data_IF_076190699909
#
_entry.id   IF_076190699909
#
_cell.length_a   1.000
_cell.length_b   1.000
_cell.length_c   1.000
_cell.angle_alpha   90.00
_cell.angle_beta   90.00
_cell.angle_gamma   90.00
#
_symmetry.space_group_name_H-M   'P 1'
#
loop_
_entity.id
_entity.type
_entity.pdbx_description
1 polymer ?
#
# COMPACT_ATOMS: atom_id res chain seq x y z
N UNK A 1 -13.08 16.32 6.90
CA UNK A 1 -12.10 15.45 6.33
C UNK A 1 -11.47 14.97 7.49
N UNK A 2 -11.44 13.69 7.83
CA UNK A 2 -11.23 13.07 9.25
C UNK A 2 -9.44 12.65 9.06
N UNK A 3 -8.85 13.09 9.20
CA UNK A 3 -7.13 12.83 9.59
C UNK A 3 -6.99 11.85 9.70
N UNK A 4 -6.18 10.47 9.47
CA UNK A 4 -6.00 9.14 10.25
C UNK A 4 -4.76 9.68 10.98
N UNK A 5 -4.58 9.13 12.31
CA UNK A 5 -3.25 9.46 12.79
C UNK A 5 -2.08 8.06 12.04
N UNK A 6 -1.03 8.13 12.25
CA UNK A 6 0.08 7.77 11.86
C UNK A 6 -0.05 6.57 12.39
N UNK A 7 -0.61 6.09 13.69
CA UNK A 7 -0.53 5.00 14.05
C UNK A 7 -2.04 4.16 13.18
N UNK A 8 -3.02 4.61 12.83
CA UNK A 8 -3.83 3.88 12.31
C UNK A 8 -3.11 3.75 10.56
N UNK A 9 -2.76 4.84 9.90
CA UNK A 9 -1.92 4.58 9.01
C UNK A 9 -0.92 3.09 8.85
N UNK A 10 -0.52 3.49 9.94
CA UNK A 10 0.60 1.99 9.82
C UNK A 10 -0.15 0.90 9.90
N UNK A 11 -1.11 0.66 11.28
CA UNK A 11 -1.67 -0.34 10.98
C UNK A 11 -2.62 -0.67 10.16
N UNK A 12 -3.49 -0.51 9.09
CA UNK A 12 -4.09 -0.19 7.92
C UNK A 12 -3.05 -1.30 6.83
N UNK A 13 -2.13 -0.63 7.05
CA UNK A 13 -1.16 -0.60 5.41
C UNK A 13 -0.46 -1.98 6.33
N UNK A 14 -0.01 -2.43 7.12
CA UNK A 14 0.59 -3.59 7.53
C UNK A 14 -0.65 -4.99 7.66
N UNK A 15 -1.79 -4.36 8.28
CA UNK A 15 -2.90 -5.77 8.12
C UNK A 15 -2.87 -6.16 6.55
N UNK A 16 -2.98 -4.87 5.80
CA UNK A 16 -3.25 -4.91 4.03
C UNK A 16 -1.96 -5.83 3.80
N UNK A 17 -0.56 -5.69 3.80
CA UNK A 17 0.34 -6.46 3.38
C UNK A 17 0.64 -7.97 3.48
N UNK A 18 0.14 -7.87 5.08
CA UNK A 18 0.16 -9.51 6.08
C UNK A 18 -0.98 -10.10 4.67
N UNK A 19 -1.91 -9.17 4.67
CA UNK A 19 -3.73 -9.85 3.72
C UNK A 19 -2.54 -10.39 2.26
N UNK A 20 -2.10 -9.50 1.89
CA UNK A 20 -2.02 -9.80 0.25
C UNK A 20 -0.57 -10.93 0.10
N UNK A 21 0.27 -10.98 0.91
CA UNK A 21 1.20 -12.17 1.58
C UNK A 21 0.70 -13.63 2.16
N UNK A 22 -0.48 -13.29 2.58
CA UNK A 22 -1.18 -14.42 2.98
C UNK A 22 -0.71 -15.09 4.49
N UNK A 23 0.28 -14.12 5.33
CA UNK A 23 1.03 -14.50 6.36
C UNK A 23 -0.27 -13.70 7.64
N UNK A 24 0.36 -14.90 9.02
CA UNK A 24 0.22 -14.28 10.07
C UNK A 24 1.40 -13.48 10.78
N UNK A 25 0.43 -13.10 12.21
CA UNK A 25 0.96 -12.24 12.82
C UNK A 25 2.43 -12.85 13.48
N UNK A 26 2.30 -13.86 13.73
CA UNK A 26 3.34 -14.97 14.27
C UNK A 26 4.62 -15.43 12.99
N UNK A 27 4.24 -15.47 11.89
CA UNK A 27 5.10 -15.67 11.06
C UNK A 27 5.80 -14.07 10.36
N UNK A 28 5.05 -12.89 10.62
CA UNK A 28 5.97 -12.09 10.57
C UNK A 28 7.05 -11.00 11.86
N UNK A 29 6.33 -11.92 13.11
CA UNK A 29 7.40 -11.80 14.39
C UNK A 29 8.10 -12.32 13.91
N UNK A 30 8.26 -13.61 13.80
CA UNK A 30 9.62 -14.05 12.85
C UNK A 30 10.56 -13.64 12.13
N UNK A 31 9.76 -13.57 11.28
CA UNK A 31 10.87 -12.60 10.10
C UNK A 31 11.70 -11.39 10.57
N UNK A 32 10.95 -10.39 11.23
CA UNK A 32 11.67 -9.21 11.89
C UNK A 32 12.05 -9.08 12.87
N UNK A 33 12.25 -10.38 13.66
CA UNK A 33 13.06 -10.97 15.24
C UNK A 33 12.53 -9.96 16.17
N UNK A 34 10.88 -9.64 15.98
CA UNK A 34 9.97 -9.55 17.95
C UNK A 34 9.34 -10.05 18.21
N UNK A 35 8.54 -10.05 19.01
CA UNK A 35 7.32 -10.68 19.64
C UNK A 35 6.21 -10.77 19.26
N UNK A 36 5.55 -11.52 19.05
CA UNK A 36 4.14 -11.43 17.99
C UNK A 36 3.38 -10.46 18.68
N UNK A 37 3.39 -10.27 20.41
CA UNK A 37 2.80 -9.12 21.30
C UNK A 37 3.35 -7.53 20.43
N UNK A 38 4.33 -7.51 20.16
CA UNK A 38 4.98 -6.39 19.63
C UNK A 38 3.75 -6.03 17.87
N UNK A 39 4.04 -6.85 17.27
CA UNK A 39 3.33 -6.78 15.80
C UNK A 39 1.63 -6.37 16.75
N UNK A 40 1.35 -7.14 17.29
CA UNK A 40 -0.39 -7.03 18.03
C UNK A 40 -0.20 -5.54 18.42
N UNK A 41 0.14 -4.92 18.96
CA UNK A 41 0.21 -3.73 19.53
C UNK A 41 0.52 -2.77 18.62
N UNK A 42 1.32 -2.75 16.91
CA UNK A 42 1.28 -1.81 15.95
C UNK A 42 -0.04 -1.99 15.42
N UNK A 43 -0.94 -3.22 15.15
CA UNK A 43 -1.81 -3.44 14.65
C UNK A 43 -2.92 -2.75 15.23
N UNK A 44 -2.68 -2.62 16.60
CA UNK A 44 -3.74 -2.34 17.29
C UNK A 44 -3.80 -0.64 17.91
N UNK A 45 -2.38 -0.05 17.12
CA UNK A 45 -2.58 1.30 17.15
C UNK A 45 -2.03 1.71 18.41
N UNK A 46 -1.42 0.73 19.51
CA UNK A 46 -1.37 1.27 20.67
C UNK A 46 0.56 1.56 20.78
N UNK A 47 1.18 1.18 20.15
CA UNK A 47 2.95 1.37 19.63
C UNK A 47 2.40 1.54 18.37
N UNK A 48 4.09 2.32 18.34
CA UNK A 48 4.46 3.16 16.91
C UNK A 48 5.89 2.12 16.47
N UNK A 49 6.58 1.17 15.64
CA UNK A 49 7.67 1.44 15.19
C UNK A 49 8.33 1.85 15.66
N UNK A 50 9.84 1.82 15.59
CA UNK A 50 10.69 2.77 15.53
C UNK A 50 11.39 2.74 13.71
N UNK A 51 11.79 3.60 13.96
CA UNK A 51 12.92 3.87 12.46
C UNK A 51 13.23 2.04 11.87
N UNK A 52 14.47 1.78 12.47
CA UNK A 52 14.90 0.72 12.39
C UNK A 52 13.79 -0.82 11.92
N UNK A 53 12.79 -0.74 12.65
CA UNK A 53 11.83 -1.80 12.54
C UNK A 53 11.21 -1.74 11.36
N UNK A 54 10.17 -0.18 11.29
CA UNK A 54 9.99 0.34 9.79
C UNK A 54 10.87 -0.21 8.28
N UNK A 55 12.45 0.24 8.23
CA UNK A 55 13.43 -0.48 7.24
C UNK A 55 12.97 -2.07 7.58
N UNK A 56 12.88 -3.14 8.16
CA UNK A 56 13.33 -4.20 8.34
C UNK A 56 11.83 -4.23 7.58
N UNK A 57 10.78 -4.27 8.30
CA UNK A 57 9.37 -4.45 7.90
C UNK A 57 9.25 -4.09 5.61
N UNK A 58 9.42 -2.86 5.49
CA UNK A 58 10.02 -2.31 4.41
C UNK A 58 11.00 -3.95 3.28
N UNK A 59 12.02 -4.17 4.28
CA UNK A 59 12.57 -4.70 3.30
C UNK A 59 11.97 -6.30 2.99
N UNK A 60 11.65 -6.61 4.29
CA UNK A 60 10.65 -7.88 4.24
C UNK A 60 9.53 -8.20 3.57
N UNK A 61 8.43 -7.16 3.25
CA UNK A 61 7.47 -7.07 2.37
C UNK A 61 7.86 -6.37 0.31
N UNK A 62 9.06 -5.75 0.57
CA UNK A 62 9.72 -5.60 -0.53
C UNK A 62 9.00 -4.82 -1.43
N UNK A 63 8.88 -3.36 -0.27
CA UNK A 63 8.28 -2.16 -0.25
C UNK A 63 9.00 -0.91 0.15
N UNK A 64 8.61 0.16 -0.09
CA UNK A 64 9.31 1.21 0.47
C UNK A 64 8.52 1.71 1.25
N UNK A 65 9.21 2.28 2.44
CA UNK A 65 9.07 2.60 3.56
C UNK A 65 7.24 3.78 3.65
N UNK A 66 7.44 4.85 2.77
CA UNK A 66 5.82 5.47 2.60
C UNK A 66 5.02 4.45 2.63
N UNK A 67 5.16 3.02 1.56
CA UNK A 67 3.98 2.29 1.55
C UNK A 67 3.38 2.02 3.11
N UNK A 68 4.54 2.09 4.40
CA UNK A 68 4.12 1.62 5.69
C UNK A 68 3.41 2.73 6.31
N UNK A 69 4.06 3.75 6.46
CA UNK A 69 4.28 4.92 7.40
C UNK A 69 2.72 6.06 6.53
N UNK A 70 2.60 6.23 5.02
CA UNK A 70 2.34 7.29 4.58
C UNK A 70 0.27 6.81 4.24
N UNK A 71 -0.18 7.47 3.81
CA UNK A 71 -1.68 7.20 3.69
C UNK A 71 -1.89 6.84 2.36
N UNK A 72 -2.22 5.67 1.81
CA UNK A 72 -2.16 5.75 0.47
C UNK A 72 -3.27 5.79 0.07
N UNK A 73 -3.55 7.31 -0.60
CA UNK A 73 -4.29 8.07 -1.40
C UNK A 73 -4.21 6.66 -2.88
N UNK A 74 -5.34 5.78 -2.76
CA UNK A 74 -5.37 5.58 -3.76
C UNK A 74 -5.99 5.84 -5.21
N UNK A 75 -6.61 7.08 -4.56
CA UNK A 75 -6.76 8.20 -5.84
C UNK A 75 -5.04 8.67 -5.95
N UNK A 76 -4.65 8.20 -6.27
CA UNK A 76 -3.37 8.89 -7.51
C UNK A 76 -4.06 9.14 -8.74
N UNK A 77 -4.53 10.15 -8.90
CA UNK A 77 -5.29 10.79 -10.42
C UNK A 77 -4.12 10.35 -11.71
N UNK A 78 -3.02 9.23 -11.06
CA UNK A 78 -2.19 8.81 -12.56
C UNK A 78 -2.60 7.06 -12.19
N UNK A 79 -3.68 6.49 -13.34
CA UNK A 79 -3.41 5.26 -13.70
C UNK A 79 -1.92 5.05 -13.71
N UNK A 80 -0.80 5.11 -13.39
CA UNK A 80 -0.15 4.43 -14.48
C UNK A 80 0.25 2.84 -14.42
N UNK A 81 -0.21 2.78 -15.51
CA UNK A 81 0.18 0.73 -16.59
C UNK A 81 1.47 1.17 -16.51
N UNK A 82 2.42 0.42 -16.24
CA UNK A 82 3.53 0.14 -16.43
C UNK A 82 3.24 -1.11 -17.94
N UNK A 83 2.94 -0.15 -19.29
CA UNK A 83 3.46 -1.09 -20.52
C UNK A 83 4.77 -0.62 -20.25
N UNK A 84 5.29 -1.53 -21.03
CA UNK A 84 6.77 -1.66 -20.86
C UNK A 84 6.73 -0.67 -22.41
N UNK A 85 8.04 0.44 -22.45
CA UNK A 85 7.69 1.39 -23.64
C UNK A 85 7.96 1.13 -24.90
N UNK A 86 7.70 -0.06 -25.50
CA UNK A 86 7.03 -0.47 -26.27
C UNK A 86 5.92 -1.27 -27.09
N UNK A 87 5.15 -1.35 -26.61
CA UNK A 87 4.07 -2.43 -26.67
C UNK A 87 2.32 -1.52 -27.05
N UNK A 88 2.70 0.36 -27.09
CA UNK A 88 1.53 0.45 -27.65
C UNK A 88 1.78 1.71 -28.53
N UNK A 89 1.13 1.84 -29.56
CA UNK A 89 1.28 2.77 -30.55
C UNK A 89 0.17 4.14 -30.27
N UNK A 90 0.92 4.88 -30.81
CA UNK A 90 0.01 6.40 -30.21
C UNK A 90 -2.06 6.60 -30.66
N UNK A 91 -1.51 5.00 -31.70
CA UNK A 91 -3.09 5.33 -31.72
C UNK A 91 -3.99 4.25 -30.66
N UNK A 92 -3.39 3.00 -30.25
CA UNK A 92 -3.80 2.36 -28.96
C UNK A 92 -3.48 3.47 -27.84
N UNK A 93 -3.04 4.01 -27.82
CA UNK A 93 -2.84 4.92 -26.75
C UNK A 93 -4.15 5.80 -26.43
N UNK A 94 -4.27 6.59 -27.63
CA UNK A 94 -5.56 7.48 -27.74
C UNK A 94 -7.19 6.33 -27.62
N UNK A 95 -7.12 5.22 -27.87
CA UNK A 95 -7.91 4.46 -27.34
C UNK A 95 -8.70 3.80 -26.01
N UNK A 96 -7.32 4.26 -25.50
CA UNK A 96 -7.20 3.47 -23.88
C UNK A 96 -7.34 4.74 -22.77
N UNK A 97 -7.20 6.15 -23.73
CA UNK A 97 -7.85 7.57 -23.03
C UNK A 97 -8.93 7.78 -23.32
N UNK A 98 -9.97 7.22 -24.33
CA UNK A 98 -11.02 7.89 -24.90
C UNK A 98 -12.18 6.68 -24.18
N UNK A 99 -11.41 5.13 -23.87
CA UNK A 99 -12.08 4.53 -23.04
C UNK A 99 -12.47 4.84 -21.57
N UNK A 100 -11.26 5.66 -20.96
CA UNK A 100 -10.94 5.81 -19.57
C UNK A 100 -12.03 7.43 -19.17
N UNK A 101 -12.77 7.89 -19.93
CA UNK A 101 -12.88 9.19 -20.35
C UNK A 101 -14.55 8.81 -20.17
N UNK A 102 -15.07 7.91 -21.20
CA UNK A 102 -16.21 7.25 -21.38
C UNK A 102 -17.09 6.93 -19.76
N UNK A 103 -15.92 6.00 -19.44
CA UNK A 103 -16.18 5.21 -17.66
C UNK A 103 -16.36 6.24 -16.54
N UNK A 104 -15.59 7.46 -16.97
CA UNK A 104 -15.44 8.89 -16.18
C UNK A 104 -17.13 9.23 -15.93
N UNK A 105 -17.46 9.86 -17.23
CA UNK A 105 -18.84 10.30 -17.43
C UNK A 105 -19.80 9.21 -16.92
N UNK A 106 -19.61 8.22 -17.00
CA UNK A 106 -21.07 7.62 -16.87
C UNK A 106 -21.20 7.16 -15.07
N UNK A 107 -19.99 7.18 -14.40
CA UNK A 107 -19.52 7.25 -12.94
C UNK A 107 -20.54 9.07 -12.31
N UNK A 108 -20.36 9.63 -13.39
CA UNK A 108 -21.45 11.04 -12.42
C UNK A 108 -22.27 11.44 -13.12
N UNK A 109 -23.21 10.23 -13.63
CA UNK A 109 -24.61 9.98 -13.43
C UNK A 109 -25.53 9.47 -12.28
#
# INVERSE_FOLDING_TARGET
MEYKSARKILSENLEQLMKERNITQVELSEAIGVSQSTISNWLKESKYPRISKIQELANYFNVPKSRITEENNLYQETIAAHFDKEDLTEEEMGEVMQFIEIIKARKNR
#
